data_IF_085742628733
#
_entry.id   IF_085742628733
#
_cell.length_a   1.000
_cell.length_b   1.000
_cell.length_c   1.000
_cell.angle_alpha   90.00
_cell.angle_beta   90.00
_cell.angle_gamma   90.00
#
_symmetry.space_group_name_H-M   'P 1'
#
loop_
_entity.id
_entity.type
_entity.pdbx_description
1 polymer ?
#
# COMPACT_ATOMS: atom_id res chain seq x y z
N UNK A 1 -14.95 -7.72 14.18
CA UNK A 1 -13.39 -7.39 13.19
C UNK A 1 -13.70 -5.94 12.68
N UNK A 2 -12.26 -5.25 12.39
CA UNK A 2 -12.14 -4.51 11.47
C UNK A 2 -11.39 -4.72 10.46
N UNK A 3 -11.66 -4.89 9.05
CA UNK A 3 -10.74 -5.09 8.12
C UNK A 3 -10.28 -4.07 7.79
N UNK A 4 -8.97 -4.15 7.50
CA UNK A 4 -8.35 -2.72 6.18
C UNK A 4 -8.35 -3.19 4.60
N UNK A 5 -8.62 -2.24 3.78
CA UNK A 5 -7.74 -2.44 2.50
C UNK A 5 -6.90 -3.76 1.86
N UNK A 6 -5.86 -3.94 2.44
CA UNK A 6 -5.09 -4.85 2.27
C UNK A 6 -4.77 -5.48 3.02
N UNK A 7 -6.48 -6.47 3.62
CA UNK A 7 -6.52 -7.61 3.86
C UNK A 7 -6.05 -7.74 5.91
N UNK A 8 -5.42 -7.12 6.36
CA UNK A 8 -5.19 -6.94 7.66
C UNK A 8 -6.08 -6.58 8.74
N UNK A 9 -6.53 -6.93 9.43
CA UNK A 9 -7.31 -7.43 10.92
C UNK A 9 -7.54 -7.44 12.16
N UNK A 10 -8.80 -6.43 12.25
CA UNK A 10 -8.35 -6.14 14.10
C UNK A 10 -9.34 -6.98 14.50
N UNK A 11 -9.15 -7.76 15.39
CA UNK A 11 -10.27 -8.72 16.07
C UNK A 11 -10.59 -7.93 17.57
N UNK A 12 -11.73 -7.31 17.82
CA UNK A 12 -12.38 -6.94 18.57
C UNK A 12 -13.14 -7.66 19.64
N UNK A 13 -13.11 -7.47 21.08
CA UNK A 13 -13.75 -8.34 21.84
C UNK A 13 -14.01 -7.73 23.42
N UNK A 14 -14.27 -8.31 24.31
CA UNK A 14 -13.99 -8.21 25.70
C UNK A 14 -13.21 -8.63 26.35
N UNK A 15 -12.37 -7.31 26.73
CA UNK A 15 -10.56 -8.01 27.24
C UNK A 15 -10.07 -8.07 26.61
N UNK A 16 -10.10 -8.00 24.93
CA UNK A 16 -9.05 -8.77 24.52
C UNK A 16 -8.36 -7.34 23.21
N UNK A 17 -8.72 -6.66 23.52
CA UNK A 17 -8.27 -4.61 23.19
C UNK A 17 -8.29 -4.22 24.32
N UNK A 18 -6.46 -3.52 24.37
CA UNK A 18 -5.70 -3.10 25.88
C UNK A 18 -6.76 -1.79 26.10
N UNK A 19 -6.91 -1.42 27.19
CA UNK A 19 -7.69 -0.14 27.62
C UNK A 19 -6.69 0.93 27.01
N UNK A 20 -7.40 1.81 26.85
CA UNK A 20 -6.78 3.16 25.88
C UNK A 20 -6.48 3.18 25.02
N UNK A 21 -6.60 1.99 24.10
CA UNK A 21 -6.09 2.04 22.74
C UNK A 21 -6.86 2.87 21.83
N UNK A 22 -5.90 3.08 21.05
CA UNK A 22 -6.84 4.22 19.52
C UNK A 22 -6.90 2.93 18.22
N UNK A 23 -7.82 2.34 17.20
CA UNK A 23 -7.55 2.01 16.23
C UNK A 23 -8.18 3.14 15.32
N UNK A 24 -7.62 3.59 13.90
CA UNK A 24 -7.77 4.77 12.94
C UNK A 24 -7.55 3.66 12.28
N UNK A 25 -8.51 3.63 11.04
CA UNK A 25 -8.41 3.27 9.43
C UNK A 25 -8.33 4.92 8.73
N UNK A 26 -6.96 4.68 7.99
CA UNK A 26 -7.37 6.33 7.05
C UNK A 26 -7.49 5.68 6.07
N UNK A 27 -8.29 6.70 5.46
CA UNK A 27 -8.33 6.78 4.02
C UNK A 27 -8.12 7.83 2.77
N UNK A 28 -7.45 7.62 2.48
CA UNK A 28 -7.03 9.18 0.97
C UNK A 28 -5.41 9.83 2.23
N UNK A 29 -5.92 11.00 1.65
CA UNK A 29 -4.56 11.86 1.64
C UNK A 29 -5.06 13.19 1.19
N UNK A 30 -4.88 14.16 1.51
CA UNK A 30 -4.30 15.85 0.93
C UNK A 30 -3.44 15.73 -0.10
N UNK A 31 -3.61 16.93 -0.70
CA UNK A 31 -2.37 17.57 -1.91
C UNK A 31 -1.07 18.02 -1.08
N UNK A 32 -1.64 18.51 -0.17
CA UNK A 32 -0.44 18.44 1.03
C UNK A 32 0.58 17.11 1.08
N UNK A 33 -0.04 16.26 1.62
CA UNK A 33 0.60 14.87 2.09
C UNK A 33 1.03 14.36 0.77
N UNK A 34 0.54 14.60 -0.36
CA UNK A 34 1.36 13.93 -1.73
C UNK A 34 2.59 14.55 -2.26
N UNK A 35 2.31 16.03 -1.63
CA UNK A 35 4.06 16.81 -2.06
C UNK A 35 5.00 16.36 -1.12
N UNK A 36 4.58 16.53 -0.03
CA UNK A 36 5.60 16.08 1.20
C UNK A 36 6.24 14.55 0.83
N UNK A 37 5.54 13.65 0.17
CA UNK A 37 5.91 12.39 -0.03
C UNK A 37 6.85 12.47 -1.39
N UNK A 38 6.39 12.91 -2.00
CA UNK A 38 7.28 13.23 -3.31
C UNK A 38 8.54 13.99 -3.26
N UNK A 39 8.35 15.07 -2.35
CA UNK A 39 9.54 15.43 -1.46
C UNK A 39 10.96 14.46 -0.92
N UNK A 40 9.95 13.85 0.02
CA UNK A 40 10.74 12.65 0.79
C UNK A 40 11.14 11.59 -0.59
N UNK A 41 10.72 11.04 -1.57
CA UNK A 41 11.49 10.47 -2.46
C UNK A 41 12.31 10.80 -3.17
N UNK A 42 12.49 12.26 -3.42
CA UNK A 42 13.05 12.79 -4.45
C UNK A 42 14.46 13.34 -3.67
N UNK A 43 14.36 13.73 -2.20
CA UNK A 43 15.55 13.58 -1.18
C UNK A 43 16.27 11.70 -1.29
N UNK A 44 15.58 11.50 -1.44
CA UNK A 44 16.67 9.54 -1.45
C UNK A 44 15.82 9.08 -0.18
N UNK A 45 15.36 9.97 0.72
CA UNK A 45 14.90 9.51 1.65
C UNK A 45 14.02 8.01 1.85
N UNK A 46 13.38 8.00 1.15
CA UNK A 46 12.66 6.66 0.61
C UNK A 46 12.21 5.92 -0.74
N UNK A 47 12.85 4.86 -1.03
CA UNK A 47 12.93 3.69 -1.89
C UNK A 47 11.88 3.27 -2.39
N UNK A 48 10.96 3.11 -3.66
CA UNK A 48 10.06 2.06 -3.60
C UNK A 48 10.26 1.20 -4.77
N UNK A 49 10.91 -0.18 -4.12
CA UNK A 49 10.75 -1.04 -5.05
C UNK A 49 9.64 -1.32 -6.24
N UNK A 50 10.16 -1.61 -7.42
CA UNK A 50 9.12 -1.46 -8.53
C UNK A 50 9.14 -2.81 -9.68
N UNK A 51 8.75 -3.38 -9.64
CA UNK A 51 8.46 -4.49 -11.00
C UNK A 51 7.95 -4.06 -12.15
N UNK A 52 8.64 -3.60 -13.02
CA UNK A 52 8.30 -3.03 -14.67
C UNK A 52 7.65 -4.13 -15.70
N UNK A 53 6.31 -3.91 -16.35
CA UNK A 53 5.56 -4.42 -17.32
C UNK A 53 5.37 -3.66 -18.37
N UNK A 54 5.69 -3.96 -19.26
CA UNK A 54 5.80 -3.19 -20.57
C UNK A 54 4.02 -3.25 -20.94
N UNK A 55 3.54 -1.94 -21.78
CA UNK A 55 2.40 -1.54 -22.17
C UNK A 55 1.55 -2.84 -22.45
N UNK A 56 1.97 -3.67 -23.77
CA UNK A 56 1.78 -4.63 -24.35
C UNK A 56 1.60 -6.12 -23.35
N UNK A 57 1.89 -5.68 -22.08
CA UNK A 57 2.12 -6.86 -21.55
C UNK A 57 1.47 -6.44 -19.75
N UNK A 58 0.35 -5.72 -19.83
CA UNK A 58 -0.08 -5.47 -18.59
C UNK A 58 -1.08 -6.52 -18.46
N UNK A 59 -1.42 -7.84 -19.00
CA UNK A 59 -2.44 -9.05 -18.28
C UNK A 59 -1.38 -9.77 -18.23
N UNK A 60 -0.19 -10.01 -18.26
CA UNK A 60 0.83 -10.25 -16.86
C UNK A 60 1.84 -9.94 -16.00
N UNK A 61 0.92 -8.25 -15.77
CA UNK A 61 1.11 -7.89 -14.86
C UNK A 61 0.37 -7.87 -13.70
N UNK A 62 -0.97 -8.14 -14.25
CA UNK A 62 -2.35 -8.13 -13.75
C UNK A 62 -2.20 -9.60 -12.92
N UNK A 63 -1.71 -10.47 -13.53
CA UNK A 63 -1.85 -12.09 -13.20
C UNK A 63 -0.74 -11.74 -11.68
N UNK A 64 0.92 -11.76 -12.36
CA UNK A 64 1.61 -11.44 -11.21
C UNK A 64 1.37 -10.73 -10.05
N UNK A 65 0.62 -9.99 -9.97
CA UNK A 65 0.06 -9.16 -8.57
C UNK A 65 -1.64 -10.04 -7.93
N UNK A 66 -1.89 -10.88 -8.82
CA UNK A 66 -2.71 -11.66 -8.21
C UNK A 66 -1.99 -12.89 -7.65
N UNK A 67 -1.22 -13.24 -8.06
CA UNK A 67 -0.31 -14.52 -7.53
C UNK A 67 0.99 -13.65 -6.49
N UNK A 68 0.91 -13.22 -6.03
CA UNK A 68 1.63 -12.11 -5.10
C UNK A 68 3.05 -12.35 -5.61
N UNK A 69 3.91 -12.54 -6.62
CA UNK A 69 5.17 -12.24 -7.48
C UNK A 69 5.73 -11.27 -7.63
N UNK A 70 4.98 -10.10 -7.43
CA UNK A 70 5.59 -8.68 -7.90
C UNK A 70 6.49 -8.24 -6.61
N UNK A 71 7.87 -7.95 -6.72
CA UNK A 71 8.58 -7.48 -5.78
C UNK A 71 8.17 -5.61 -5.73
N UNK A 72 7.64 -5.32 -4.18
CA UNK A 72 6.89 -3.89 -4.40
C UNK A 72 5.89 -4.06 -4.99
N UNK A 73 5.86 -2.73 -6.03
CA UNK A 73 4.55 -2.43 -7.05
C UNK A 73 5.13 -2.41 -8.88
N UNK A 74 3.89 -3.15 -9.38
CA UNK A 74 3.51 -3.44 -10.32
C UNK A 74 3.41 -1.73 -11.09
N UNK A 75 4.60 -1.54 -11.89
CA UNK A 75 4.82 -0.05 -12.84
C UNK A 75 4.51 -0.78 -13.96
N UNK A 76 3.34 -0.16 -14.79
CA UNK A 76 3.47 -0.54 -16.70
C UNK A 76 4.18 0.87 -17.12
N UNK A 77 4.67 0.67 -18.26
CA UNK A 77 5.59 1.50 -18.85
C UNK A 77 4.93 1.73 -20.54
N UNK A 78 5.25 2.59 -20.84
CA UNK A 78 5.38 2.52 -22.11
C UNK A 78 6.44 2.49 -23.20
#
# INVERSE_FOLDING_TARGET
MIAGIGGGEVGVGWLTVPMNAHVINTMGFTPVDLTEVIDLAASGAVEVSATHFAFDRIADGIAAVADASVEGRAVVVL
#
